data_IF_211065282864
#
_entry.id   IF_211065282864
#
_cell.length_a   1.000
_cell.length_b   1.000
_cell.length_c   1.000
_cell.angle_alpha   90.00
_cell.angle_beta   90.00
_cell.angle_gamma   90.00
#
_symmetry.space_group_name_H-M   'P 1'
#
loop_
_entity.id
_entity.type
_entity.pdbx_description
1 polymer ?
#
# COMPACT_ATOMS: atom_id res chain seq x y z
N UNK A 1 1.55 35.12 0.47
CA UNK A 1 0.80 34.44 -0.34
C UNK A 1 1.79 33.34 -0.95
N UNK A 2 1.53 31.89 -0.57
CA UNK A 2 2.02 30.60 -0.86
C UNK A 2 1.65 30.23 -2.37
N UNK A 3 2.90 30.84 -3.09
CA UNK A 3 2.60 30.41 -4.45
C UNK A 3 2.61 28.64 -5.01
N UNK A 4 1.59 28.01 -4.09
CA UNK A 4 1.49 26.93 -4.30
C UNK A 4 0.29 26.54 -5.45
N UNK A 5 0.50 25.17 -6.20
CA UNK A 5 -0.10 25.34 -7.29
C UNK A 5 -0.63 24.02 -6.79
N UNK A 6 -2.12 23.59 -7.71
CA UNK A 6 -2.99 22.49 -7.50
C UNK A 6 -2.29 21.51 -7.22
N UNK A 7 -1.41 20.98 -8.06
CA UNK A 7 -0.73 19.16 -8.42
C UNK A 7 -0.10 19.24 -6.68
N UNK A 8 0.62 20.67 -5.97
CA UNK A 8 1.51 20.64 -4.46
C UNK A 8 -0.05 20.25 -3.59
N UNK A 9 -1.04 20.40 -3.78
CA UNK A 9 -2.28 20.13 -3.09
C UNK A 9 -2.93 19.07 -2.88
N UNK A 10 -2.96 18.08 -4.28
CA UNK A 10 -3.29 16.92 -4.57
C UNK A 10 -2.14 16.36 -3.97
N UNK A 11 -0.84 16.17 -4.04
CA UNK A 11 0.65 15.49 -3.46
C UNK A 11 0.44 15.78 -1.80
N UNK A 12 0.21 16.74 -1.38
CA UNK A 12 0.15 16.79 -0.21
C UNK A 12 -1.12 16.08 0.37
N UNK A 13 -2.37 16.18 -0.09
CA UNK A 13 -3.58 15.53 -0.01
C UNK A 13 -3.26 14.00 0.52
N UNK A 14 -2.86 13.49 -1.23
CA UNK A 14 -2.37 12.29 -0.94
C UNK A 14 -1.31 11.82 0.13
N UNK A 15 -0.52 12.35 0.33
CA UNK A 15 0.38 12.43 1.41
C UNK A 15 -0.51 12.25 3.24
N UNK A 16 -1.42 13.20 3.43
CA UNK A 16 -2.46 13.11 4.47
C UNK A 16 -3.41 12.41 4.54
N UNK A 17 -3.76 11.67 3.44
CA UNK A 17 -4.82 10.64 3.31
C UNK A 17 -4.77 9.31 4.20
N UNK A 18 -3.28 8.80 4.20
CA UNK A 18 -2.99 7.87 5.27
C UNK A 18 -4.07 8.16 6.95
N UNK A 19 -4.38 7.24 7.24
CA UNK A 19 -5.09 7.97 8.52
C UNK A 19 -4.90 6.69 9.48
N UNK A 20 -4.16 6.45 10.40
CA UNK A 20 -3.73 5.10 11.05
C UNK A 20 -4.53 5.01 12.46
N UNK A 21 -5.54 3.69 12.55
CA UNK A 21 -6.37 4.02 13.55
C UNK A 21 -6.17 3.09 14.53
N UNK A 22 -4.74 2.45 15.01
CA UNK A 22 -3.76 2.12 16.02
C UNK A 22 -4.28 2.51 17.39
N UNK A 23 -4.76 3.94 17.53
CA UNK A 23 -5.20 4.51 18.56
C UNK A 23 -7.03 4.30 18.80
N UNK A 24 -7.45 4.10 18.06
CA UNK A 24 -8.77 3.96 18.18
C UNK A 24 -9.16 2.15 18.08
N UNK A 25 -8.35 1.60 17.71
CA UNK A 25 -8.10 0.10 17.83
C UNK A 25 -8.15 -0.42 19.25
N UNK A 26 -7.16 0.19 19.48
CA UNK A 26 -6.65 -0.23 21.17
C UNK A 26 -7.73 0.22 22.19
N UNK A 27 -9.06 0.99 22.12
CA UNK A 27 -9.89 1.58 22.55
C UNK A 27 -11.12 0.54 22.62
N UNK A 28 -10.76 0.64 20.83
CA UNK A 28 -12.57 -0.52 20.59
C UNK A 28 -12.22 -2.42 21.42
N UNK A 29 -11.10 -2.38 21.66
CA UNK A 29 -10.44 -3.93 22.19
C UNK A 29 -11.47 -3.46 23.79
N UNK A 30 -10.72 -2.52 24.53
CA UNK A 30 -11.00 -2.14 26.03
C UNK A 30 -12.86 -2.16 25.90
N UNK A 31 -13.53 -1.26 25.21
CA UNK A 31 -14.87 -1.33 25.24
C UNK A 31 -15.17 -2.44 24.56
N UNK A 32 -14.91 -3.74 24.34
CA UNK A 32 -15.49 -4.61 23.77
C UNK A 32 -16.40 -4.40 22.80
N UNK A 33 -16.13 -3.70 21.93
CA UNK A 33 -17.09 -3.26 20.46
C UNK A 33 -16.87 -4.51 19.66
N UNK A 34 -17.95 -4.88 18.52
CA UNK A 34 -18.22 -5.59 17.67
C UNK A 34 -17.12 -6.04 16.82
N UNK A 35 -16.45 -7.71 16.77
CA UNK A 35 -15.43 -7.91 15.78
C UNK A 35 -15.98 -7.56 14.97
N UNK A 36 -16.62 -7.07 14.11
CA UNK A 36 -17.12 -6.79 12.21
C UNK A 36 -16.53 -5.31 12.40
N UNK A 37 -16.99 -4.65 13.54
CA UNK A 37 -16.65 -3.18 12.97
C UNK A 37 -15.02 -3.24 13.45
N UNK A 38 -14.40 -3.67 14.42
CA UNK A 38 -12.79 -3.88 14.06
C UNK A 38 -12.36 -4.38 12.98
N UNK A 39 -12.70 -5.30 12.55
CA UNK A 39 -11.63 -5.72 10.84
C UNK A 39 -12.17 -5.08 9.86
N UNK A 40 -13.53 -4.46 9.98
CA UNK A 40 -13.74 -3.08 9.39
C UNK A 40 -13.01 -1.81 8.71
N UNK A 41 -12.65 -1.46 9.87
CA UNK A 41 -11.81 -0.32 10.51
C UNK A 41 -10.41 -1.00 10.30
N UNK A 42 -9.81 -1.54 10.43
CA UNK A 42 -8.87 -2.41 10.27
C UNK A 42 -8.49 -2.47 8.68
N UNK A 43 -9.21 -3.05 8.42
CA UNK A 43 -8.97 -3.67 6.21
C UNK A 43 -9.10 -2.28 5.96
N UNK A 44 -10.16 -1.04 6.45
CA UNK A 44 -10.03 0.38 5.40
C UNK A 44 -8.73 0.68 5.86
N UNK A 45 -8.06 0.93 6.83
CA UNK A 45 -6.66 1.26 7.17
C UNK A 45 -5.32 1.13 6.36
N UNK A 46 -5.69 -0.14 6.62
CA UNK A 46 -4.56 -1.53 5.66
C UNK A 46 -4.96 -0.53 4.05
N UNK A 47 -6.06 -0.75 3.64
CA UNK A 47 -5.83 -0.44 2.30
C UNK A 47 -5.62 0.80 1.97
N UNK A 48 -6.23 1.80 2.79
CA UNK A 48 -5.89 3.47 2.98
C UNK A 48 -4.29 3.83 2.66
N UNK A 49 -3.44 2.75 3.70
CA UNK A 49 -2.03 3.58 3.36
C UNK A 49 -1.70 2.62 2.17
N UNK A 50 -1.91 1.41 1.61
CA UNK A 50 -1.80 1.38 0.39
C UNK A 50 -1.97 2.03 -0.88
N UNK A 51 -3.63 2.36 -0.99
CA UNK A 51 -3.86 3.32 -1.80
C UNK A 51 -3.32 5.03 -1.97
N UNK A 52 -2.96 5.29 -0.45
CA UNK A 52 -2.05 6.67 -0.50
C UNK A 52 -1.03 6.36 -1.31
N UNK A 53 0.29 5.82 -0.96
CA UNK A 53 1.27 5.76 -1.03
C UNK A 53 1.70 5.43 -2.67
N UNK A 54 0.36 4.96 -3.69
CA UNK A 54 0.30 5.00 -4.69
C UNK A 54 -0.33 6.34 -5.65
N UNK A 55 -0.91 6.61 -4.66
CA UNK A 55 -1.38 7.87 -5.46
C UNK A 55 -0.38 9.13 -5.18
N UNK A 56 0.15 9.11 -4.10
CA UNK A 56 1.88 9.86 -4.17
C UNK A 56 2.46 9.94 -5.10
N UNK A 57 2.81 8.60 -5.58
CA UNK A 57 4.10 8.60 -6.54
C UNK A 57 3.47 8.71 -7.67
N UNK A 58 1.65 8.97 -8.48
CA UNK A 58 1.24 9.56 -9.00
C UNK A 58 1.64 10.75 -8.97
N UNK A 59 0.62 11.74 -8.27
CA UNK A 59 0.93 12.89 -8.38
C UNK A 59 2.23 13.49 -8.09
N UNK A 60 3.53 13.31 -7.85
CA UNK A 60 4.72 13.32 -7.16
C UNK A 60 5.43 13.11 -8.80
N UNK A 61 5.37 12.12 -9.82
CA UNK A 61 5.35 12.15 -10.84
C UNK A 61 4.94 13.49 -12.01
N UNK A 62 3.59 13.68 -11.80
CA UNK A 62 2.54 14.68 -11.93
C UNK A 62 3.32 16.18 -11.65
N UNK A 63 3.96 16.28 -10.47
CA UNK A 63 4.68 17.99 -10.04
C UNK A 63 5.71 17.48 -10.50
N UNK A 64 6.78 16.54 -11.49
CA UNK A 64 8.21 16.32 -11.87
C UNK A 64 7.78 16.45 -13.31
N UNK A 65 6.90 16.62 -14.11
CA UNK A 65 6.52 16.61 -15.44
C UNK A 65 6.59 18.28 -15.37
N UNK A 66 5.89 18.66 -14.51
CA UNK A 66 5.94 20.64 -14.57
C UNK A 66 4.62 20.52 -15.60
N UNK A 67 3.51 21.35 -14.95
CA UNK A 67 2.22 21.40 -15.30
C UNK A 67 2.05 21.86 -17.08
N UNK A 68 2.78 22.28 -17.93
CA UNK A 68 2.54 22.97 -18.95
C UNK A 68 2.14 21.74 -19.84
N UNK A 69 2.84 20.51 -19.49
CA UNK A 69 3.14 19.30 -20.22
C UNK A 69 2.49 18.69 -20.19
N UNK A 70 0.87 18.45 -19.15
CA UNK A 70 -0.31 17.46 -18.40
C UNK A 70 -0.82 17.73 -19.40
N UNK A 71 -1.51 16.68 -20.34
CA UNK A 71 -2.08 16.66 -21.21
C UNK A 71 -3.10 15.72 -21.02
N UNK A 72 -4.39 15.58 -21.76
CA UNK A 72 -5.46 14.72 -21.15
C UNK A 72 -4.95 13.34 -21.62
N UNK A 73 -3.89 12.87 -22.30
CA UNK A 73 -3.03 11.59 -22.02
C UNK A 73 -2.21 11.37 -20.91
N UNK A 74 -1.60 12.27 -20.71
CA UNK A 74 -0.81 11.93 -19.47
C UNK A 74 -1.68 11.56 -17.97
N UNK A 75 -3.07 12.42 -18.18
CA UNK A 75 -4.20 11.78 -16.70
C UNK A 75 -4.38 11.08 -17.00
N UNK A 76 -5.29 10.01 -18.26
CA UNK A 76 -4.83 8.74 -18.50
C UNK A 76 -3.88 8.15 -18.33
N UNK A 77 -2.92 8.11 -18.70
CA UNK A 77 -1.51 7.31 -18.16
C UNK A 77 -1.69 7.22 -16.64
N UNK A 78 -1.97 7.96 -16.31
CA UNK A 78 -1.60 8.33 -14.49
C UNK A 78 -2.99 7.45 -14.19
N UNK A 79 -4.04 7.23 -14.30
CA UNK A 79 -5.09 6.43 -13.75
C UNK A 79 -4.88 5.14 -14.61
N UNK A 80 -4.12 4.70 -15.15
CA UNK A 80 -3.87 3.45 -15.78
C UNK A 80 -2.54 2.94 -14.95
N UNK A 81 -1.67 3.41 -14.60
CA UNK A 81 -0.54 3.69 -13.81
C UNK A 81 -1.38 3.01 -12.69
N UNK A 82 -2.00 4.12 -11.91
CA UNK A 82 -2.65 3.50 -10.64
C UNK A 82 -2.88 2.30 -10.40
N UNK A 83 -3.94 2.04 -11.43
CA UNK A 83 -4.32 0.25 -11.07
C UNK A 83 -3.50 -0.67 -11.52
N UNK A 84 -2.36 -0.28 -12.35
CA UNK A 84 -1.48 -1.11 -12.76
C UNK A 84 -0.48 -1.24 -11.12
N UNK A 85 0.04 -0.46 -11.10
CA UNK A 85 0.75 -0.26 -9.59
C UNK A 85 0.10 -0.81 -8.53
N UNK A 86 -1.72 -0.16 -8.66
CA UNK A 86 -1.78 -1.26 -7.08
C UNK A 86 -2.39 -2.71 -7.34
N UNK A 87 -3.25 -2.91 -8.53
CA UNK A 87 -3.23 -4.67 -8.85
C UNK A 87 -1.71 -5.59 -9.18
N UNK A 88 -0.90 -4.57 -9.32
CA UNK A 88 0.71 -5.42 -9.16
C UNK A 88 1.31 -6.11 -8.05
N UNK A 89 1.23 -4.50 -7.44
CA UNK A 89 1.58 -5.23 -6.13
C UNK A 89 0.73 -6.01 -5.31
N UNK A 90 -0.61 -5.80 -5.21
CA UNK A 90 -1.07 -7.01 -4.92
C UNK A 90 -1.37 -8.41 -5.08
N UNK A 91 -0.63 -8.36 -6.93
CA UNK A 91 -0.55 -9.54 -7.59
C UNK A 91 1.18 -10.37 -7.10
N UNK A 92 1.90 -9.61 -6.40
CA UNK A 92 3.20 -9.63 -6.12
C UNK A 92 2.78 -10.46 -4.91
N UNK A 93 2.08 -9.45 -3.67
CA UNK A 93 2.23 -10.10 -2.35
C UNK A 93 1.11 -11.26 -2.41
N UNK A 94 0.28 -11.69 -3.45
CA UNK A 94 -0.18 -13.08 -3.78
C UNK A 94 0.11 -13.84 -3.77
N UNK A 95 1.56 -13.40 -5.05
CA UNK A 95 2.24 -14.91 -5.04
C UNK A 95 3.04 -15.05 -3.84
N UNK A 96 3.82 -14.11 -3.24
CA UNK A 96 4.90 -14.81 -2.20
C UNK A 96 4.12 -14.72 -0.96
N UNK A 97 2.45 -14.64 -1.04
CA UNK A 97 1.78 -15.33 0.24
C UNK A 97 1.76 -17.40 -0.22
N UNK A 98 1.24 -17.02 -1.27
CA UNK A 98 1.05 -18.48 -1.95
C UNK A 98 2.25 -19.53 -1.84
N UNK A 99 3.46 -19.09 -2.16
CA UNK A 99 4.67 -19.38 -1.58
C UNK A 99 4.98 -19.35 0.19
N UNK A 100 4.89 -18.84 0.58
CA UNK A 100 4.84 -18.97 2.22
C UNK A 100 3.93 -19.62 2.46
N UNK A 101 2.73 -19.88 2.04
CA UNK A 101 1.80 -20.82 2.77
C UNK A 101 2.23 -22.42 2.35
N UNK A 102 3.08 -22.45 1.21
CA UNK A 102 3.55 -23.81 0.88
C UNK A 102 5.25 -24.26 1.71
N UNK A 103 5.57 -22.94 1.78
CA UNK A 103 6.96 -23.25 2.37
C UNK A 103 6.03 -23.75 4.32
N UNK A 104 5.68 -23.25 4.73
CA UNK A 104 4.69 -23.31 6.04
C UNK A 104 4.36 -24.59 5.93
N UNK A 105 3.71 -25.19 4.87
CA UNK A 105 3.73 -26.78 4.79
C UNK A 105 3.90 -28.02 5.00
N UNK A 106 5.41 -27.44 4.27
CA UNK A 106 6.65 -28.37 3.84
C UNK A 106 7.71 -28.07 5.30
N UNK A 107 7.61 -26.85 5.94
CA UNK A 107 8.74 -26.96 7.25
C UNK A 107 7.46 -27.28 9.19
N UNK A 108 6.41 -27.77 8.83
CA UNK A 108 5.73 -27.97 10.03
C UNK A 108 6.50 -28.71 11.15
N UNK A 109 7.31 -29.41 10.73
CA UNK A 109 8.25 -30.18 11.41
C UNK A 109 9.08 -29.38 12.67
N UNK A 110 9.37 -28.19 12.36
CA UNK A 110 10.37 -27.12 12.57
C UNK A 110 9.92 -25.98 13.10
N UNK A 111 8.85 -25.64 13.72
CA UNK A 111 8.06 -24.14 13.61
C UNK A 111 8.90 -23.28 14.29
N UNK A 112 9.94 -23.24 14.91
CA UNK A 112 11.01 -22.49 15.53
C UNK A 112 11.69 -21.43 14.40
N UNK A 113 11.38 -22.31 12.75
CA UNK A 113 12.00 -21.38 11.99
C UNK A 113 11.00 -20.63 11.37
N UNK A 114 9.56 -20.52 11.55
CA UNK A 114 8.69 -20.38 10.81
C UNK A 114 8.77 -18.86 10.12
N UNK A 115 9.05 -17.78 11.66
CA UNK A 115 9.06 -16.47 12.08
C UNK A 115 10.20 -15.91 10.69
N UNK A 116 10.98 -16.87 11.10
CA UNK A 116 12.58 -15.90 10.08
C UNK A 116 12.11 -16.04 8.66
N UNK A 117 11.39 -17.24 8.19
CA UNK A 117 10.66 -17.06 6.71
C UNK A 117 9.92 -16.59 6.53
N UNK A 118 9.12 -15.83 7.22
CA UNK A 118 7.82 -14.44 7.02
C UNK A 118 8.49 -13.28 7.06
N UNK A 119 9.68 -13.45 7.99
CA UNK A 119 10.47 -12.04 8.02
C UNK A 119 11.46 -12.23 5.89
N UNK A 120 12.11 -12.79 6.05
CA UNK A 120 13.06 -12.72 4.62
C UNK A 120 12.04 -12.76 3.54
N UNK A 121 11.01 -13.89 3.68
CA UNK A 121 9.75 -13.66 2.08
C UNK A 121 9.11 -12.24 2.19
N UNK A 122 8.56 -12.30 3.61
CA UNK A 122 7.72 -10.64 3.49
C UNK A 122 9.05 -9.54 2.81
N UNK A 123 10.19 -9.38 3.76
CA UNK A 123 10.52 -8.45 2.76
C UNK A 123 11.23 -8.64 1.32
N UNK A 124 11.21 -10.03 0.78
CA UNK A 124 11.86 -10.40 -0.86
C UNK A 124 10.54 -9.75 -1.39
N UNK A 125 9.57 -9.78 -1.04
CA UNK A 125 7.74 -9.58 -1.68
C UNK A 125 8.33 -8.15 -2.02
N UNK A 126 8.39 -7.17 -0.92
CA UNK A 126 8.39 -5.65 -1.00
C UNK A 126 9.64 -5.39 -1.89
N UNK A 127 10.90 -5.93 -1.58
CA UNK A 127 12.07 -5.66 -2.92
C UNK A 127 11.53 -5.70 -3.87
N UNK A 128 10.69 -6.72 -4.56
CA UNK A 128 10.68 -7.54 -5.93
C UNK A 128 9.39 -6.47 -6.16
N UNK A 129 8.27 -6.07 -5.61
CA UNK A 129 7.22 -4.99 -6.40
C UNK A 129 8.28 -3.67 -5.90
N UNK A 130 9.05 -2.96 -5.18
CA UNK A 130 9.96 -2.02 -5.62
C UNK A 130 11.07 -2.13 -6.91
N UNK A 131 11.38 -3.13 -7.41
CA UNK A 131 12.28 -3.46 -8.23
C UNK A 131 10.97 -3.31 -9.33
N UNK A 132 9.82 -3.72 -9.83
CA UNK A 132 8.93 -3.73 -10.70
C UNK A 132 8.21 -2.11 -10.70
N UNK A 133 8.59 -1.41 -9.89
CA UNK A 133 8.07 0.06 -10.02
C UNK A 133 6.36 -0.55 -9.38
N UNK A 134 5.96 -1.11 -8.63
CA UNK A 134 4.74 -1.28 -8.41
C UNK A 134 4.68 -1.15 -6.74
N UNK A 135 3.40 -1.27 -6.24
CA UNK A 135 3.42 -0.93 -5.10
C UNK A 135 3.79 -1.91 -4.02
N UNK A 136 4.33 -1.59 -2.92
CA UNK A 136 5.29 -2.99 -2.36
C UNK A 136 4.63 -2.60 -1.06
N UNK A 137 3.45 -2.08 -0.79
CA UNK A 137 2.64 -1.95 0.12
C UNK A 137 1.52 -2.68 0.02
N UNK A 138 0.51 -3.19 -1.18
CA UNK A 138 0.00 -3.68 -1.60
C UNK A 138 -0.27 -4.94 -1.60
#
# INVERSE_FOLDING_TARGET
DLNVGLLQYLLFGSLIAAVDPVAVLAVFEQVHVNEVLFIMVFGESLLNDGVTVVLFNVFNAFVTLGGPRINAAEIIKGIISFFVVAFGGSLVGFVFGLLFSLLSRCTKNIQIIEPGFLFILGYLAYLTAEMLSLSAIL
#
